data_IF_612553021779
#
_entry.id   IF_612553021779
#
_cell.length_a   1.000
_cell.length_b   1.000
_cell.length_c   1.000
_cell.angle_alpha   90.00
_cell.angle_beta   90.00
_cell.angle_gamma   90.00
#
_symmetry.space_group_name_H-M   'P 1'
#
loop_
_entity.id
_entity.type
_entity.pdbx_description
1 polymer ?
#
# COMPACT_ATOMS: atom_id res chain seq x y z
N UNK A 1 -4.24 -2.45 -8.91
CA UNK A 1 -4.00 -2.15 -7.19
C UNK A 1 -2.34 -1.84 -7.36
N UNK A 2 -0.88 -2.16 -7.63
CA UNK A 2 0.33 -1.61 -7.80
C UNK A 2 0.05 0.03 -8.16
N UNK A 3 -0.62 0.28 -9.40
CA UNK A 3 -0.15 1.43 -9.89
C UNK A 3 -0.47 2.40 -8.88
N UNK A 4 -1.89 1.97 -8.46
CA UNK A 4 -2.36 3.17 -7.29
C UNK A 4 -1.43 3.66 -6.67
N UNK A 5 -0.33 2.62 -5.74
CA UNK A 5 0.38 3.01 -5.08
C UNK A 5 1.73 3.87 -5.78
N UNK A 6 2.07 3.33 -7.10
CA UNK A 6 2.69 4.31 -7.61
C UNK A 6 2.06 5.54 -8.01
N UNK A 7 0.87 5.94 -8.01
CA UNK A 7 0.10 7.00 -8.59
C UNK A 7 0.24 7.58 -7.45
N UNK A 8 0.57 7.22 -6.18
CA UNK A 8 0.09 7.71 -5.15
C UNK A 8 -1.62 8.23 -4.64
N UNK A 9 -2.20 7.86 -5.15
CA UNK A 9 -3.69 7.88 -5.64
C UNK A 9 -4.57 7.82 -4.21
N UNK A 10 -4.31 9.28 -3.92
CA UNK A 10 -5.53 9.42 -2.48
C UNK A 10 -7.07 8.78 -2.43
N UNK A 11 -7.51 8.50 -3.83
CA UNK A 11 -8.87 7.91 -3.70
C UNK A 11 -9.08 6.66 -3.14
N UNK A 12 -7.95 5.99 -3.01
CA UNK A 12 -7.89 4.61 -2.23
C UNK A 12 -7.02 4.38 -0.55
N UNK A 13 -7.26 5.94 -0.41
CA UNK A 13 -6.64 6.06 0.88
C UNK A 13 -8.28 5.14 1.76
N UNK A 14 -7.85 4.57 2.41
CA UNK A 14 -8.87 3.44 3.26
C UNK A 14 -9.96 2.79 2.30
N UNK A 15 -9.51 2.65 0.83
CA UNK A 15 -10.02 0.86 0.20
C UNK A 15 -9.26 0.13 1.12
N UNK A 16 -7.90 0.24 0.73
CA UNK A 16 -6.76 -0.57 1.12
C UNK A 16 -5.54 -0.46 1.57
N UNK A 17 -4.64 -0.90 2.71
CA UNK A 17 -3.98 -0.93 3.23
C UNK A 17 -2.49 -1.75 2.63
N UNK A 18 -1.48 -1.03 2.87
CA UNK A 18 -0.69 -1.67 2.32
C UNK A 18 0.44 -2.71 3.27
N UNK A 19 0.54 -3.89 3.36
CA UNK A 19 1.25 -4.96 3.86
C UNK A 19 2.26 -4.67 3.16
N UNK A 20 4.00 -4.42 3.93
CA UNK A 20 5.13 -4.56 3.69
C UNK A 20 5.64 -6.39 4.39
N UNK A 21 5.88 -7.16 3.28
CA UNK A 21 6.01 -8.63 4.08
C UNK A 21 7.74 -8.53 4.34
N UNK A 22 8.51 -7.75 3.94
CA UNK A 22 9.80 -7.69 4.85
C UNK A 22 9.76 -7.37 6.49
N UNK A 23 8.94 -6.18 6.19
CA UNK A 23 9.22 -5.37 7.34
C UNK A 23 8.04 -5.37 8.52
N UNK A 24 6.81 -6.01 8.38
CA UNK A 24 5.51 -6.46 8.87
C UNK A 24 4.86 -5.21 9.20
N UNK A 25 5.16 -3.69 8.49
CA UNK A 25 4.59 -2.86 8.61
C UNK A 25 3.15 -2.40 7.72
N UNK A 26 2.18 -1.78 8.00
CA UNK A 26 1.52 -1.21 7.15
C UNK A 26 1.15 -0.02 6.71
N UNK A 27 1.72 0.08 5.47
CA UNK A 27 1.23 1.87 4.89
C UNK A 27 0.49 1.98 4.39
N UNK A 28 -0.27 3.44 4.29
CA UNK A 28 -1.33 4.14 3.72
C UNK A 28 -0.30 4.28 1.78
N UNK A 29 -1.51 4.00 0.92
CA UNK A 29 -1.16 3.90 -0.94
C UNK A 29 -0.37 5.43 -0.59
N UNK A 30 -0.85 6.52 0.12
CA UNK A 30 -0.64 7.62 -0.24
C UNK A 30 0.69 7.94 0.66
N UNK A 31 1.30 6.93 1.44
CA UNK A 31 2.74 7.26 1.92
C UNK A 31 3.96 7.82 0.84
N UNK A 32 4.44 8.41 1.56
CA UNK A 32 6.18 8.86 0.67
C UNK A 32 6.87 7.77 0.84
N UNK A 33 6.65 7.03 2.09
CA UNK A 33 7.85 5.89 2.34
C UNK A 33 8.46 4.79 1.06
N UNK A 34 9.73 4.62 1.09
CA UNK A 34 10.65 3.81 -0.05
C UNK A 34 9.61 2.93 -0.58
N UNK A 35 8.90 2.75 -1.99
CA UNK A 35 7.93 2.05 -2.38
C UNK A 35 8.77 0.40 -2.60
N UNK A 36 8.46 -0.36 -1.41
CA UNK A 36 8.81 -1.78 -1.48
C UNK A 36 8.42 -2.37 -2.92
N UNK A 37 9.98 -3.48 -3.20
CA UNK A 37 9.54 -4.27 -4.61
C UNK A 37 7.98 -5.00 -4.44
N UNK A 38 7.46 -5.13 -5.29
CA UNK A 38 6.16 -5.31 -5.62
C UNK A 38 5.92 -6.98 -5.30
N UNK A 39 6.84 -7.68 -5.15
CA UNK A 39 6.98 -9.00 -4.75
C UNK A 39 6.59 -9.09 -3.06
N UNK A 40 7.43 -8.20 -2.39
CA UNK A 40 6.94 -8.05 -0.84
C UNK A 40 6.05 -6.73 -0.47
N UNK A 41 4.97 -6.60 -1.11
CA UNK A 41 3.53 -5.84 -0.67
C UNK A 41 2.83 -6.97 -1.25
N UNK A 42 2.24 -6.71 -0.06
CA UNK A 42 0.69 -7.82 -0.03
C UNK A 42 -0.50 -6.37 0.14
N UNK A 43 -1.63 -6.42 -0.59
CA UNK A 43 -2.89 -5.53 -0.50
C UNK A 43 -3.68 -6.15 0.28
N UNK A 44 -4.24 -4.89 1.15
CA UNK A 44 -5.18 -6.04 2.53
C UNK A 44 -6.29 -4.85 2.47
N UNK A 45 -7.46 -5.51 1.98
CA UNK A 45 -8.82 -4.30 2.12
C UNK A 45 -9.14 -4.13 3.40
N UNK A 46 -9.35 -2.85 3.72
CA UNK A 46 -10.09 -2.41 4.95
C UNK A 46 -11.38 -2.64 5.24
N UNK A 47 -11.79 -3.34 5.61
CA UNK A 47 -12.85 -3.70 6.59
C UNK A 47 -13.41 -2.45 6.51
N UNK A 48 -14.20 -1.71 6.01
CA UNK A 48 -15.03 -0.43 7.03
C UNK A 48 -16.03 -1.13 8.04
#
# INVERSE_FOLDING_TARGET
MYRALLKRDASFEGIFLVGVRTTGIFCRPTCTAKKPARENVDFFATAG
#
